data_IF_435120125216
#
_entry.id   IF_435120125216
#
_cell.length_a   1.000
_cell.length_b   1.000
_cell.length_c   1.000
_cell.angle_alpha   90.00
_cell.angle_beta   90.00
_cell.angle_gamma   90.00
#
_symmetry.space_group_name_H-M   'P 1'
#
loop_
_entity.id
_entity.type
_entity.pdbx_description
1 polymer ?
#
# COMPACT_ATOMS: atom_id res chain seq x y z
N UNK A 1 -5.56 42.60 -11.91
CA UNK A 1 -6.19 41.52 -11.13
C UNK A 1 -6.41 40.19 -12.37
N UNK A 2 -5.10 39.62 -12.50
CA UNK A 2 -5.41 38.73 -13.63
C UNK A 2 -5.64 37.26 -12.82
N UNK A 3 -6.83 36.50 -13.19
CA UNK A 3 -7.39 35.79 -13.04
C UNK A 3 -6.52 34.81 -13.41
N UNK A 4 -5.67 34.09 -12.47
CA UNK A 4 -5.07 33.00 -12.32
C UNK A 4 -5.88 32.04 -12.66
N UNK A 5 -6.23 31.21 -13.80
CA UNK A 5 -6.82 30.05 -14.46
C UNK A 5 -6.10 28.67 -13.70
N UNK A 6 -7.10 28.97 -12.89
CA UNK A 6 -6.91 27.25 -11.82
C UNK A 6 -6.47 26.10 -12.77
N UNK A 7 -5.36 25.67 -13.57
CA UNK A 7 -4.37 24.55 -14.31
C UNK A 7 -5.98 24.18 -14.31
N UNK A 8 -6.38 23.65 -15.72
CA UNK A 8 -7.36 22.16 -15.09
C UNK A 8 -6.41 21.51 -14.49
N UNK A 9 -6.82 20.55 -13.37
CA UNK A 9 -6.20 19.39 -12.70
C UNK A 9 -5.40 18.21 -13.93
N UNK A 10 -3.87 18.66 -13.63
CA UNK A 10 -3.38 17.63 -14.73
C UNK A 10 -3.17 15.91 -13.15
N UNK A 11 -4.37 15.61 -13.82
CA UNK A 11 -5.01 14.00 -13.55
C UNK A 11 -3.67 13.38 -14.08
N UNK A 12 -3.51 12.86 -12.66
CA UNK A 12 -2.12 11.87 -12.49
C UNK A 12 -1.76 10.61 -13.28
N UNK A 13 -0.96 10.35 -13.85
CA UNK A 13 -0.57 9.46 -14.81
C UNK A 13 0.13 8.18 -14.35
N UNK A 14 -0.48 7.35 -13.84
CA UNK A 14 0.00 6.02 -13.52
C UNK A 14 1.25 5.37 -14.55
N UNK A 15 0.57 5.25 -16.33
CA UNK A 15 0.98 4.42 -16.89
C UNK A 15 2.91 4.73 -16.96
N UNK A 16 3.57 3.43 -17.19
CA UNK A 16 4.71 3.19 -17.31
C UNK A 16 5.33 3.37 -15.67
N UNK A 17 4.76 3.29 -14.52
CA UNK A 17 5.60 3.61 -13.53
C UNK A 17 5.91 1.89 -13.19
N UNK A 18 4.66 1.27 -13.34
CA UNK A 18 4.67 -0.49 -13.10
C UNK A 18 4.80 -1.34 -14.23
N UNK A 19 5.57 -2.54 -14.15
CA UNK A 19 6.46 -2.68 -13.22
C UNK A 19 8.18 -1.78 -13.24
N UNK A 20 8.11 -1.61 -14.41
CA UNK A 20 9.22 -0.87 -14.75
C UNK A 20 10.37 -0.32 -13.60
N UNK A 21 9.41 0.67 -12.57
CA UNK A 21 10.09 1.58 -11.71
C UNK A 21 10.34 0.62 -10.27
N UNK A 22 9.67 -0.68 -10.15
CA UNK A 22 9.72 -1.86 -8.96
C UNK A 22 10.55 -3.18 -9.38
N UNK A 23 10.53 -3.28 -10.68
CA UNK A 23 11.50 -4.88 -10.94
C UNK A 23 12.92 -4.48 -10.80
N UNK A 24 13.44 -5.42 -10.25
CA UNK A 24 15.24 -5.35 -10.04
C UNK A 24 15.45 -4.37 -8.67
N UNK A 25 14.77 -3.88 -8.08
CA UNK A 25 14.70 -3.19 -6.72
C UNK A 25 14.11 -3.33 -5.27
N UNK A 26 14.77 -3.72 -4.55
CA UNK A 26 14.19 -4.24 -3.09
C UNK A 26 14.16 -3.08 -2.02
N UNK A 27 12.54 -3.08 -2.11
CA UNK A 27 12.04 -2.03 -1.11
C UNK A 27 12.33 -2.33 0.36
N UNK A 28 12.84 -3.59 0.94
CA UNK A 28 13.03 -3.92 2.10
C UNK A 28 14.35 -2.94 3.25
N UNK A 29 13.63 -2.37 4.08
CA UNK A 29 14.37 -1.50 4.47
C UNK A 29 15.77 -1.91 5.25
N UNK A 30 15.55 -3.46 5.35
CA UNK A 30 16.32 -4.05 6.10
C UNK A 30 17.61 -4.67 5.03
N UNK A 31 17.09 -4.36 3.68
CA UNK A 31 17.87 -5.21 2.36
C UNK A 31 19.29 -4.90 2.30
N UNK A 32 19.69 -3.58 2.90
CA UNK A 32 21.20 -3.17 2.19
C UNK A 32 21.51 -2.83 2.61
N UNK A 33 21.51 -3.24 3.76
CA UNK A 33 22.48 -2.99 5.26
C UNK A 33 24.43 -3.05 5.18
N UNK A 34 24.29 -4.30 3.88
CA UNK A 34 25.76 -4.79 3.43
C UNK A 34 26.25 -3.80 1.94
N UNK A 35 25.44 -2.92 1.32
CA UNK A 35 25.62 -2.11 0.26
C UNK A 35 26.92 -1.29 0.73
N UNK A 36 27.69 -0.76 0.17
CA UNK A 36 28.93 0.07 -0.08
C UNK A 36 28.38 1.34 0.63
N UNK A 37 27.36 2.09 0.05
CA UNK A 37 27.02 3.51 0.45
C UNK A 37 26.01 3.44 1.29
N UNK A 38 25.44 2.47 1.55
CA UNK A 38 24.15 2.03 2.80
C UNK A 38 24.36 3.09 3.99
N UNK A 39 25.85 2.50 4.64
CA UNK A 39 26.60 3.04 5.63
C UNK A 39 26.35 4.68 5.88
N UNK A 40 26.75 5.29 4.60
CA UNK A 40 26.94 7.06 4.04
C UNK A 40 25.89 7.27 4.30
N UNK A 41 24.80 6.48 3.32
CA UNK A 41 23.56 7.67 3.20
C UNK A 41 22.73 7.28 4.91
N UNK A 42 22.91 6.00 5.37
CA UNK A 42 22.41 6.29 6.88
C UNK A 42 22.93 7.30 7.61
N UNK A 43 24.11 7.26 7.93
CA UNK A 43 24.61 8.81 8.28
C UNK A 43 24.04 10.10 7.93
N UNK A 44 24.05 10.19 6.53
CA UNK A 44 23.64 11.58 5.96
C UNK A 44 22.31 11.42 6.37
N UNK A 45 21.28 10.77 6.28
CA UNK A 45 19.94 10.84 6.23
C UNK A 45 19.36 11.23 7.73
N UNK A 46 20.18 10.50 8.52
CA UNK A 46 20.15 10.76 10.04
C UNK A 46 20.96 11.89 10.78
N UNK A 47 21.32 13.02 10.10
CA UNK A 47 22.09 14.16 10.15
C UNK A 47 20.86 15.15 9.85
N UNK A 48 20.24 14.74 8.15
CA UNK A 48 19.44 15.69 7.99
C UNK A 48 17.96 15.21 8.76
N UNK A 49 17.60 14.38 9.30
CA UNK A 49 16.74 14.04 10.26
C UNK A 49 17.06 15.28 11.58
N UNK A 50 17.92 15.44 12.22
CA UNK A 50 18.23 15.80 13.24
C UNK A 50 18.44 17.49 13.20
N UNK A 51 18.91 17.66 12.07
CA UNK A 51 18.56 19.28 11.31
C UNK A 51 17.35 19.50 11.78
N UNK A 52 16.16 19.00 10.65
CA UNK A 52 14.90 19.78 10.22
C UNK A 52 13.69 18.62 10.94
N UNK A 53 13.96 18.30 11.87
CA UNK A 53 13.06 17.34 13.54
C UNK A 53 13.93 17.31 14.80
N UNK A 54 13.09 17.34 15.80
CA UNK A 54 13.21 17.32 17.53
C UNK A 54 12.95 15.86 17.65
N UNK A 55 12.65 15.06 16.83
CA UNK A 55 12.12 12.98 17.04
C UNK A 55 13.09 12.25 17.52
N UNK A 56 12.66 11.60 18.18
CA UNK A 56 13.73 10.21 18.41
C UNK A 56 13.60 9.28 17.28
N UNK A 57 13.01 9.27 16.16
CA UNK A 57 12.66 7.95 15.13
C UNK A 57 13.85 8.26 14.47
N UNK A 58 14.48 8.90 14.77
CA UNK A 58 16.24 8.99 13.68
C UNK A 58 16.27 7.76 12.98
N UNK A 59 16.05 6.53 13.85
CA UNK A 59 16.59 4.64 13.22
C UNK A 59 15.97 4.31 12.18
N UNK A 60 14.47 5.10 12.72
CA UNK A 60 13.25 4.71 11.34
C UNK A 60 13.43 5.36 10.46
N UNK A 61 13.64 6.29 10.07
CA UNK A 61 13.83 7.61 9.67
C UNK A 61 14.36 7.32 8.31
N UNK A 62 16.19 6.75 8.82
CA UNK A 62 17.56 6.99 8.46
C UNK A 62 17.46 5.60 7.27
N UNK A 63 16.93 4.53 7.90
CA UNK A 63 16.20 3.67 7.08
C UNK A 63 15.86 3.53 5.88
N UNK A 64 14.90 4.37 5.98
CA UNK A 64 13.72 4.66 4.88
C UNK A 64 14.57 5.21 3.86
N UNK A 65 14.67 6.59 4.16
CA UNK A 65 15.51 7.82 3.83
C UNK A 65 16.28 7.41 3.04
N UNK A 66 17.53 6.15 3.26
CA UNK A 66 18.41 5.15 3.13
C UNK A 66 17.76 4.53 1.45
N UNK A 67 17.08 3.92 2.02
CA UNK A 67 16.13 3.08 0.55
C UNK A 67 15.70 3.51 -0.42
N UNK A 68 15.18 4.87 0.18
CA UNK A 68 14.95 6.36 -1.15
C UNK A 68 15.73 6.99 -1.66
N UNK A 69 17.13 7.29 -1.12
CA UNK A 69 18.77 7.43 -1.72
C UNK A 69 19.39 6.41 -2.60
N UNK A 70 19.02 5.40 -2.03
CA UNK A 70 19.90 4.35 -3.11
C UNK A 70 18.47 3.51 -4.43
N UNK A 71 17.13 4.14 -4.23
CA UNK A 71 16.48 4.09 -5.09
C UNK A 71 17.16 5.26 -6.31
N UNK A 72 17.08 6.35 -5.71
CA UNK A 72 17.61 7.41 -6.90
C UNK A 72 19.04 7.11 -7.28
N UNK A 73 20.03 6.45 -6.80
CA UNK A 73 20.64 5.92 -7.26
C UNK A 73 20.56 4.43 -8.58
N UNK A 74 19.97 3.51 -7.91
CA UNK A 74 19.24 2.74 -9.01
C UNK A 74 18.57 3.32 -10.28
N UNK A 75 17.87 4.61 -10.29
CA UNK A 75 17.04 4.89 -11.17
C UNK A 75 18.08 5.69 -12.15
N UNK A 76 19.22 5.96 -11.68
CA UNK A 76 19.90 7.29 -12.25
C UNK A 76 20.86 6.63 -13.49
N UNK A 77 20.74 5.08 -13.07
CA UNK A 77 20.89 4.47 -14.63
C UNK A 77 20.29 4.30 -15.50
N UNK A 78 18.49 4.37 -15.73
CA UNK A 78 17.82 4.70 -16.53
C UNK A 78 18.03 5.59 -17.70
N UNK A 79 16.96 4.91 -18.48
CA UNK A 79 16.14 5.82 -19.69
C UNK A 79 16.01 7.65 -19.44
N UNK A 80 15.82 8.28 -19.88
CA UNK A 80 14.91 9.65 -19.07
C UNK A 80 13.71 9.28 -19.20
N UNK A 81 12.71 8.75 -20.41
CA UNK A 81 11.71 8.55 -20.14
C UNK A 81 11.52 7.38 -19.05
N UNK A 82 11.98 6.56 -18.87
CA UNK A 82 12.11 5.56 -17.83
C UNK A 82 11.85 6.40 -16.42
N UNK A 83 13.19 7.08 -16.24
CA UNK A 83 13.55 8.13 -15.00
C UNK A 83 12.51 8.47 -14.60
N UNK A 84 11.90 9.35 -15.88
CA UNK A 84 10.91 10.36 -15.37
C UNK A 84 9.38 9.23 -14.63
N UNK A 85 9.04 8.56 -15.31
CA UNK A 85 7.80 7.43 -14.47
C UNK A 85 8.16 7.58 -13.18
N UNK A 86 10.08 6.60 -12.68
CA UNK A 86 10.10 6.04 -11.38
C UNK A 86 10.08 7.34 -10.88
N UNK A 87 10.45 8.95 -11.40
CA UNK A 87 10.19 9.60 -10.06
C UNK A 87 8.98 10.05 -9.70
N UNK A 88 8.18 9.69 -10.15
CA UNK A 88 6.79 10.24 -9.92
C UNK A 88 6.49 8.78 -8.38
N UNK A 89 7.59 7.34 -8.68
CA UNK A 89 7.72 6.20 -7.62
C UNK A 89 8.21 6.91 -6.70
N UNK A 90 9.56 7.71 -6.71
CA UNK A 90 10.19 8.35 -6.22
C UNK A 90 9.14 9.10 -5.03
N UNK A 91 8.55 10.15 -5.60
CA UNK A 91 7.81 11.39 -4.92
C UNK A 91 6.60 10.77 -3.98
N UNK A 92 6.05 9.76 -4.02
CA UNK A 92 4.90 8.91 -3.91
C UNK A 92 5.71 8.49 -2.68
N UNK A 93 6.97 7.94 -2.72
CA UNK A 93 7.52 7.32 -1.68
C UNK A 93 7.85 7.90 -0.50
N UNK A 94 8.54 9.48 -0.81
CA UNK A 94 8.91 9.78 -0.16
C UNK A 94 7.55 10.56 0.58
N UNK A 95 6.37 10.89 0.10
CA UNK A 95 5.36 11.50 0.48
C UNK A 95 5.11 10.72 1.75
N UNK A 96 4.95 9.55 1.55
CA UNK A 96 3.81 8.36 2.46
C UNK A 96 5.46 8.11 3.41
N UNK A 97 6.41 7.23 2.65
CA UNK A 97 7.02 7.01 3.57
C UNK A 97 7.99 7.81 4.23
N UNK A 98 8.14 8.50 4.65
CA UNK A 98 8.66 10.15 4.71
C UNK A 98 7.99 10.87 5.83
N UNK A 99 7.59 11.81 4.88
CA UNK A 99 6.88 13.39 5.16
C UNK A 99 5.95 12.88 6.15
N UNK A 100 4.54 11.88 5.20
CA UNK A 100 3.37 11.64 6.51
C UNK A 100 3.75 11.33 7.38
N UNK A 101 5.09 10.42 8.02
CA UNK A 101 5.25 9.46 9.14
C UNK A 101 6.08 10.32 10.33
N UNK A 102 6.79 11.35 9.30
CA UNK A 102 7.83 11.96 10.22
C UNK A 102 8.30 13.18 9.91
N UNK A 103 7.48 14.05 9.43
CA UNK A 103 7.86 15.20 9.04
C UNK A 103 6.26 15.96 8.71
N UNK A 104 5.25 15.72 9.02
CA UNK A 104 3.98 15.93 8.32
C UNK A 104 4.04 17.66 8.79
N UNK A 105 4.19 18.40 10.07
CA UNK A 105 4.03 19.34 9.46
C UNK A 105 5.08 20.36 9.35
N UNK A 106 6.66 19.96 9.02
CA UNK A 106 7.49 20.59 8.19
C UNK A 106 7.33 20.87 7.36
N UNK A 107 6.67 19.92 6.50
CA UNK A 107 7.26 20.10 4.76
C UNK A 107 5.55 20.22 4.47
N UNK A 108 4.67 20.79 3.77
CA UNK A 108 3.71 20.91 2.83
C UNK A 108 3.24 20.12 1.24
N UNK A 109 4.85 20.41 0.93
CA UNK A 109 4.89 19.65 -0.14
C UNK A 109 6.12 18.79 -0.03
N UNK A 110 6.26 17.37 -1.09
CA UNK A 110 7.54 16.53 -1.39
C UNK A 110 8.69 17.57 -2.10
N UNK A 111 8.42 18.00 -3.17
CA UNK A 111 9.14 19.04 -2.98
C UNK A 111 10.63 19.44 -2.70
N UNK A 112 9.30 20.32 -1.66
CA UNK A 112 10.04 21.15 -0.72
C UNK A 112 11.23 20.39 -0.06
N UNK A 113 10.43 18.93 0.36
CA UNK A 113 11.63 18.40 1.48
C UNK A 113 12.49 17.88 0.81
N UNK A 114 12.20 17.48 -0.70
CA UNK A 114 13.55 16.70 -1.72
C UNK A 114 14.31 17.46 -2.16
N UNK A 115 14.43 19.06 -1.83
CA UNK A 115 15.04 19.88 -2.25
C UNK A 115 16.18 20.02 -1.34
N UNK A 116 15.53 20.21 0.01
CA UNK A 116 16.60 20.26 1.38
C UNK A 116 16.92 19.35 1.69
N UNK A 117 16.71 18.10 1.39
CA UNK A 117 17.51 16.64 1.22
C UNK A 117 18.94 16.65 0.39
N UNK A 118 18.49 17.55 -0.81
CA UNK A 118 19.66 17.64 -2.10
C UNK A 118 20.67 18.54 -1.31
N UNK A 119 20.05 19.41 -0.77
CA UNK A 119 20.99 20.20 -0.29
C UNK A 119 21.84 20.25 0.86
N UNK A 120 21.19 19.05 1.52
CA UNK A 120 21.80 18.87 2.81
C UNK A 120 22.93 18.26 2.82
N UNK A 121 24.24 18.63 3.53
CA UNK A 121 25.66 18.12 3.06
C UNK A 121 25.66 18.07 4.94
N UNK A 122 26.72 16.85 4.85
CA UNK A 122 27.02 16.08 6.53
C UNK A 122 28.88 16.68 6.33
N UNK A 123 29.64 17.24 7.52
CA UNK A 123 30.88 17.13 6.71
C UNK A 123 31.19 15.72 7.04
N UNK A 124 32.55 15.67 5.85
CA UNK A 124 33.11 14.21 6.60
C UNK A 124 32.67 13.21 5.42
N UNK A 125 31.18 13.81 4.90
CA UNK A 125 30.29 12.42 4.06
C UNK A 125 31.11 13.10 2.57
N UNK A 126 31.83 11.92 1.60
CA UNK A 126 32.02 12.27 0.09
C UNK A 126 30.71 11.91 -0.69
N UNK A 127 29.09 11.70 -0.02
CA UNK A 127 28.08 11.33 -0.56
C UNK A 127 26.71 12.53 -0.05
N UNK A 128 25.66 12.25 -1.39
CA UNK A 128 25.01 13.64 -1.49
C UNK A 128 23.55 12.64 -2.10
N UNK A 129 22.50 13.13 -1.83
CA UNK A 129 21.56 13.01 -2.17
C UNK A 129 20.80 13.48 -4.18
N UNK A 130 21.27 12.37 -4.90
CA UNK A 130 21.11 12.85 -5.86
C UNK A 130 19.54 13.61 -6.29
N UNK A 131 20.47 14.26 -7.43
CA UNK A 131 18.89 15.64 -7.69
C UNK A 131 18.34 15.20 -9.25
N UNK A 132 18.15 13.56 -9.38
CA UNK A 132 17.99 13.23 -10.68
C UNK A 132 16.41 13.61 -10.69
N UNK A 133 16.00 13.16 -10.15
CA UNK A 133 14.11 13.63 -9.75
C UNK A 133 13.47 15.13 -10.00
N UNK A 134 14.70 16.16 -9.43
CA UNK A 134 14.32 17.59 -8.91
C UNK A 134 13.41 18.33 -10.26
N UNK A 135 13.84 17.95 -11.30
CA UNK A 135 12.82 18.81 -11.96
C UNK A 135 11.76 17.82 -12.91
N UNK A 136 11.55 16.17 -12.29
CA UNK A 136 10.12 15.69 -12.65
C UNK A 136 9.05 15.52 -11.48
N UNK A 137 9.06 16.56 -10.68
CA UNK A 137 8.10 16.92 -9.62
C UNK A 137 6.64 16.49 -9.93
N UNK A 138 5.66 15.52 -9.61
CA UNK A 138 4.50 15.65 -9.81
C UNK A 138 3.60 15.61 -8.36
N UNK A 139 2.69 16.43 -8.24
CA UNK A 139 1.96 17.04 -7.03
C UNK A 139 1.05 15.62 -7.17
N UNK A 140 0.80 14.70 -6.05
CA UNK A 140 0.08 13.45 -5.76
C UNK A 140 -0.78 14.09 -4.87
N UNK A 141 -2.29 14.35 -4.97
CA UNK A 141 -3.33 14.33 -4.29
C UNK A 141 -3.41 13.01 -3.45
N UNK A 142 -4.54 13.08 -2.32
CA UNK A 142 -4.45 11.53 -1.65
C UNK A 142 -5.16 10.33 -2.24
N UNK A 143 -6.34 11.05 -3.54
CA UNK A 143 -6.75 9.51 -4.05
C UNK A 143 -5.63 8.88 -5.17
N UNK A 144 -4.50 9.84 -5.96
CA UNK A 144 -4.19 9.17 -6.42
C UNK A 144 -2.33 8.22 -5.31
N UNK A 145 -2.11 8.86 -5.03
CA UNK A 145 -1.76 8.46 -3.57
C UNK A 145 -2.38 7.15 -3.13
N UNK A 146 -3.63 6.72 -2.62
CA UNK A 146 -3.98 5.68 -2.53
C UNK A 146 -4.26 4.40 -3.60
N UNK A 147 -4.26 4.96 -4.62
CA UNK A 147 -3.99 4.29 -5.65
C UNK A 147 -2.70 3.92 -6.05
N UNK A 148 -1.55 4.60 -6.12
CA UNK A 148 0.00 4.44 -5.81
C UNK A 148 0.08 3.29 -5.11
N UNK A 149 -0.28 3.31 -3.82
CA UNK A 149 -0.60 2.04 -2.63
C UNK A 149 -1.24 0.97 -3.35
N UNK A 150 -1.88 0.62 -3.69
CA UNK A 150 -2.67 -0.79 -4.13
C UNK A 150 -1.63 -1.19 -5.16
N UNK A 151 -1.78 -0.47 -6.51
CA UNK A 151 -0.89 -0.59 -7.43
C UNK A 151 0.75 -1.21 -7.17
N UNK A 152 0.79 -0.66 -5.85
CA UNK A 152 2.28 -0.89 -5.33
C UNK A 152 2.53 -2.30 -4.80
N UNK A 153 1.55 -2.08 -4.01
CA UNK A 153 1.02 -3.52 -3.53
C UNK A 153 1.15 -4.93 -3.95
N UNK A 154 0.00 -5.27 -5.34
CA UNK A 154 -0.24 -5.27 -6.38
C UNK A 154 1.17 -6.08 -6.96
N UNK A 155 2.21 -4.86 -7.49
CA UNK A 155 3.25 -5.45 -8.00
C UNK A 155 4.52 -5.79 -6.93
N UNK A 156 4.47 -5.45 -5.98
CA UNK A 156 5.32 -5.94 -4.79
C UNK A 156 4.66 -7.77 -4.77
N UNK A 157 3.84 -8.25 -4.91
CA UNK A 157 2.95 -9.53 -5.02
C UNK A 157 3.40 -10.28 -5.92
N UNK A 158 3.69 -9.47 -7.08
CA UNK A 158 3.91 -10.11 -8.36
C UNK A 158 5.08 -10.27 -8.39
N UNK A 159 6.20 -9.57 -7.91
CA UNK A 159 7.40 -9.88 -7.78
C UNK A 159 7.73 -10.49 -6.85
N UNK A 160 7.23 -10.44 -5.42
CA UNK A 160 7.14 -12.25 -4.67
C UNK A 160 7.10 -13.29 -5.43
N UNK A 161 5.84 -13.71 -6.00
CA UNK A 161 5.42 -14.95 -6.47
C UNK A 161 6.74 -15.21 -8.11
N UNK A 162 7.40 -13.71 -8.68
CA UNK A 162 8.20 -14.78 -9.56
C UNK A 162 9.38 -15.09 -8.92
N UNK A 163 9.87 -14.07 -7.75
CA UNK A 163 10.97 -14.49 -7.66
C UNK A 163 11.21 -15.80 -6.55
N UNK A 164 9.70 -16.41 -5.78
CA UNK A 164 10.03 -17.43 -4.57
C UNK A 164 8.50 -17.93 -4.94
N UNK A 165 8.84 -19.32 -5.85
CA UNK A 165 7.88 -20.14 -5.64
C UNK A 165 7.44 -20.57 -4.28
N UNK A 166 8.27 -20.68 -2.99
CA UNK A 166 7.57 -21.28 -1.73
C UNK A 166 6.06 -19.87 -0.97
N UNK A 167 6.44 -18.63 -1.66
CA UNK A 167 5.58 -17.13 -1.58
C UNK A 167 3.63 -17.65 -1.87
N UNK A 168 3.67 -18.69 -3.50
CA UNK A 168 2.49 -18.83 -3.77
C UNK A 168 1.56 -19.56 -3.05
N UNK A 169 0.99 -19.12 -1.68
CA UNK A 169 0.47 -19.58 -1.14
C UNK A 169 -1.15 -19.19 -1.11
N UNK A 170 -2.16 -19.87 -0.53
CA UNK A 170 -3.66 -19.35 -0.45
C UNK A 170 -4.01 -17.91 -0.04
N UNK A 171 -3.13 -17.99 0.95
CA UNK A 171 -3.07 -16.78 2.13
C UNK A 171 -2.77 -15.47 0.97
N UNK A 172 -1.85 -15.56 0.51
CA UNK A 172 -1.06 -14.36 -0.40
C UNK A 172 -1.76 -14.02 -1.64
N UNK A 173 -2.72 -14.98 -1.93
CA UNK A 173 -2.93 -14.99 -3.60
C UNK A 173 -4.24 -14.34 -2.96
N UNK A 174 -5.56 -14.80 -1.85
CA UNK A 174 -6.51 -14.10 -1.17
C UNK A 174 -5.66 -12.32 -0.82
N UNK A 175 -4.89 -11.93 -0.29
CA UNK A 175 -4.31 -11.22 -0.51
C UNK A 175 -3.85 -9.58 -1.12
N UNK A 176 -3.16 -10.84 -2.41
CA UNK A 176 -2.85 -10.27 -3.63
C UNK A 176 -4.30 -9.92 -3.89
N UNK A 177 -5.02 -10.72 -4.54
CA UNK A 177 -6.71 -10.54 -5.17
C UNK A 177 -7.50 -9.11 -4.31
N UNK A 178 -7.21 -9.15 -3.28
CA UNK A 178 -7.92 -7.80 -2.00
C UNK A 178 -7.43 -6.81 -2.62
N UNK A 179 -6.05 -6.55 -2.82
CA UNK A 179 -5.49 -5.36 -3.21
C UNK A 179 -6.07 -4.87 -4.53
N UNK A 180 -6.35 -6.10 -5.76
CA UNK A 180 -6.95 -5.37 -6.84
C UNK A 180 -8.59 -5.18 -6.61
N UNK A 181 -8.97 -5.46 -5.55
CA UNK A 181 -10.00 -5.37 -5.11
C UNK A 181 -10.61 -3.60 -4.75
N UNK A 182 -9.40 -3.47 -4.00
CA UNK A 182 -8.88 -2.05 -3.69
C UNK A 182 -8.95 -0.87 -4.56
N UNK A 183 -8.61 -1.73 -5.69
CA UNK A 183 -8.45 -0.59 -7.06
C UNK A 183 -9.67 -0.14 -7.63
N UNK A 184 -10.82 -1.31 -7.43
CA UNK A 184 -11.76 -0.83 -8.02
C UNK A 184 -12.48 0.22 -7.25
N UNK A 185 -12.69 0.29 -6.04
CA UNK A 185 -13.16 1.23 -5.37
C UNK A 185 -12.59 2.56 -5.86
N UNK A 186 -11.97 2.87 -6.55
CA UNK A 186 -11.59 4.02 -6.80
C UNK A 186 -11.36 4.31 -8.40
N UNK A 187 -12.10 3.59 -8.86
CA UNK A 187 -12.20 3.60 -10.37
C UNK A 187 -12.74 4.83 -11.25
N UNK A 188 -13.94 5.02 -10.37
CA UNK A 188 -14.85 6.03 -11.53
C UNK A 188 -14.00 7.66 -11.67
N UNK A 189 -12.99 8.05 -11.13
CA UNK A 189 -12.43 9.24 -11.13
C UNK A 189 -11.11 8.97 -12.47
N UNK A 190 -10.48 7.60 -12.16
CA UNK A 190 -9.44 7.16 -12.77
C UNK A 190 -9.07 6.11 -13.47
N UNK A 191 -10.22 5.26 -14.52
CA UNK A 191 -10.95 4.30 -15.16
C UNK A 191 -10.53 4.26 -16.13
N UNK A 192 -9.71 5.21 -17.15
CA UNK A 192 -9.26 5.47 -18.55
C UNK A 192 -8.14 5.52 -18.05
N UNK A 193 -7.08 5.79 -16.99
CA UNK A 193 -5.83 5.87 -16.74
C UNK A 193 -5.20 4.68 -16.43
N UNK A 194 -6.22 3.92 -15.15
CA UNK A 194 -5.75 2.41 -14.98
C UNK A 194 -6.09 1.24 -15.59
N UNK A 195 -6.83 1.53 -16.70
CA UNK A 195 -7.15 0.67 -17.90
C UNK A 195 -5.99 -0.24 -18.50
N UNK A 196 -5.15 0.67 -18.90
CA UNK A 196 -3.82 -0.18 -19.43
C UNK A 196 -3.01 -1.03 -17.94
N UNK A 197 -2.59 -0.19 -17.04
CA UNK A 197 -2.14 -1.19 -15.89
C UNK A 197 -2.88 -2.63 -15.56
N UNK A 198 -3.98 -2.00 -15.48
CA UNK A 198 -5.19 -3.12 -14.78
C UNK A 198 -4.90 -4.84 -15.88
N UNK A 199 -5.13 -4.21 -16.85
CA UNK A 199 -4.58 -5.16 -18.11
C UNK A 199 -3.42 -5.85 -18.03
N UNK A 200 -2.45 -5.07 -17.48
CA UNK A 200 -1.73 -5.67 -17.52
C UNK A 200 -1.36 -6.67 -16.32
N UNK A 201 -1.98 -6.70 -14.77
CA UNK A 201 -2.37 -6.98 -13.97
C UNK A 201 -3.56 -8.09 -14.48
N UNK A 202 -4.56 -7.73 -15.30
CA UNK A 202 -5.34 -9.38 -15.58
C UNK A 202 -4.72 -10.17 -16.23
N UNK A 203 -3.65 -9.88 -17.56
CA UNK A 203 -2.89 -10.60 -17.99
C UNK A 203 -2.27 -11.61 -17.06
N UNK A 204 -1.12 -11.11 -15.71
CA UNK A 204 -0.57 -11.52 -15.24
C UNK A 204 -1.53 -11.99 -14.43
N UNK A 205 -2.63 -12.53 -13.88
CA UNK A 205 -3.45 -13.31 -12.88
C UNK A 205 -3.80 -14.41 -14.63
N UNK A 206 -4.20 -14.26 -14.93
CA UNK A 206 -4.35 -15.52 -16.33
C UNK A 206 -3.00 -16.09 -16.56
N UNK A 207 -1.83 -15.93 -16.59
CA UNK A 207 -0.83 -16.33 -16.69
C UNK A 207 -0.84 -17.35 -15.36
N UNK A 208 -0.63 -16.98 -14.61
CA UNK A 208 -0.17 -17.41 -12.89
C UNK A 208 -1.58 -18.64 -12.50
N UNK A 209 -2.79 -18.94 -13.41
CA UNK A 209 -3.73 -19.16 -13.55
C UNK A 209 -3.69 -20.73 -13.69
N UNK A 210 -2.63 -20.35 -15.44
CA UNK A 210 -2.46 -21.54 -15.70
C UNK A 210 -1.13 -21.50 -16.29
N UNK A 211 -0.55 -21.48 -15.43
CA UNK A 211 1.29 -21.78 -15.47
C UNK A 211 1.44 -22.68 -13.98
N UNK A 212 0.81 -22.27 -13.08
CA UNK A 212 1.06 -22.92 -11.36
C UNK A 212 0.21 -23.94 -11.46
N UNK A 213 1.36 -25.15 -11.07
CA UNK A 213 0.99 -26.41 -11.13
C UNK A 213 1.46 -26.96 -9.59
N UNK A 214 1.32 -28.11 -9.34
CA UNK A 214 1.34 -28.95 -8.36
C UNK A 214 0.79 -28.01 -7.13
N UNK A 215 1.81 -27.86 -6.16
CA UNK A 215 1.20 -27.42 -4.54
C UNK A 215 0.95 -26.17 -4.56
N UNK A 216 1.19 -25.04 -6.02
CA UNK A 216 0.90 -23.83 -6.35
C UNK A 216 -0.50 -24.06 -6.32
N UNK A 217 -1.37 -24.94 -7.31
CA UNK A 217 -2.18 -25.05 -8.17
C UNK A 217 -3.28 -24.34 -7.39
N UNK A 218 -3.70 -24.78 -6.04
CA UNK A 218 -4.76 -24.30 -4.80
C UNK A 218 -4.67 -22.81 -4.90
N UNK A 219 -3.41 -22.04 -4.88
CA UNK A 219 -3.59 -20.81 -4.67
C UNK A 219 -4.11 -20.53 -5.83
N UNK A 220 -3.89 -20.62 -7.45
CA UNK A 220 -3.81 -20.24 -8.26
C UNK A 220 -5.75 -20.43 -8.76
N UNK A 221 -6.09 -21.32 -8.61
CA UNK A 221 -7.76 -21.59 -8.36
C UNK A 221 -8.24 -20.80 -8.15
N UNK A 222 -8.06 -19.88 -6.94
CA UNK A 222 -8.42 -18.79 -6.32
C UNK A 222 -8.83 -17.76 -7.80
N UNK A 223 -7.93 -18.19 -8.60
CA UNK A 223 -8.21 -17.10 -10.19
C UNK A 223 -9.18 -17.25 -10.83
N UNK A 224 -10.50 -17.83 -10.47
CA UNK A 224 -11.14 -18.06 -11.55
C UNK A 224 -11.84 -17.29 -12.86
N UNK A 225 -12.16 -18.31 -13.75
CA UNK A 225 -12.82 -17.20 -15.04
C UNK A 225 -13.83 -16.47 -14.78
N UNK A 226 -14.69 -16.78 -13.92
CA UNK A 226 -15.59 -15.76 -13.15
C UNK A 226 -15.08 -14.65 -12.72
N UNK A 227 -14.00 -14.59 -11.84
CA UNK A 227 -13.03 -13.47 -10.88
C UNK A 227 -12.48 -13.18 -11.96
N UNK A 228 -11.59 -13.54 -12.95
CA UNK A 228 -10.92 -12.10 -13.94
C UNK A 228 -12.18 -11.48 -14.83
N UNK A 229 -13.00 -12.23 -15.81
CA UNK A 229 -13.83 -11.60 -16.09
C UNK A 229 -14.88 -10.72 -15.61
N UNK A 230 -15.33 -11.10 -14.72
CA UNK A 230 -15.96 -9.73 -13.44
C UNK A 230 -14.73 -8.79 -13.68
N UNK A 231 -13.70 -8.89 -13.11
CA UNK A 231 -12.56 -7.40 -13.24
C UNK A 231 -12.43 -6.89 -14.63
N UNK A 232 -12.39 -7.77 -15.63
CA UNK A 232 -12.03 -7.00 -17.54
C UNK A 232 -13.53 -6.32 -17.73
N UNK A 233 -14.60 -6.97 -17.02
CA UNK A 233 -16.09 -5.67 -17.13
C UNK A 233 -15.72 -4.76 -16.88
N UNK A 234 -15.40 -4.69 -15.06
CA UNK A 234 -15.79 -4.13 -14.14
C UNK A 234 -14.50 -2.76 -14.89
N UNK A 235 -13.31 -2.86 -15.42
CA UNK A 235 -12.67 -2.37 -15.95
C UNK A 235 -12.58 -1.75 -17.02
N UNK A 236 -13.11 -1.67 -17.95
CA UNK A 236 -13.45 -1.78 -19.37
C UNK A 236 -14.63 -0.97 -19.72
N UNK A 237 -15.75 -0.70 -18.53
CA UNK A 237 -16.61 0.39 -18.48
C UNK A 237 -17.61 -0.18 -19.42
N UNK A 238 -17.84 -1.25 -20.30
CA UNK A 238 -18.21 -1.65 -21.02
C UNK A 238 -19.48 -2.45 -19.68
N UNK A 239 -20.53 -1.58 -19.14
CA UNK A 239 -21.44 -2.44 -18.48
C UNK A 239 -22.30 -2.63 -19.23
N UNK A 240 -22.49 -4.09 -19.41
CA UNK A 240 -23.61 -4.48 -19.18
C UNK A 240 -25.13 -4.33 -19.67
N UNK A 241 -25.17 -3.21 -20.44
CA UNK A 241 -26.23 -2.61 -21.04
C UNK A 241 -26.77 -3.36 -21.94
N UNK A 242 -25.84 -4.20 -22.54
CA UNK A 242 -25.98 -5.22 -23.74
C UNK A 242 -26.71 -6.79 -23.66
N UNK A 243 -26.09 -6.66 -22.63
CA UNK A 243 -26.60 -8.74 -21.68
C UNK A 243 -27.95 -8.70 -21.14
N UNK A 244 -29.19 -7.45 -20.71
CA UNK A 244 -30.21 -7.92 -19.82
C UNK A 244 -31.10 -7.27 -21.37
N UNK A 245 -30.60 -7.46 -22.48
CA UNK A 245 -31.75 -7.51 -23.61
C UNK A 245 -31.75 -8.58 -24.33
N UNK A 246 -30.76 -9.67 -24.32
CA UNK A 246 -31.05 -10.74 -25.21
C UNK A 246 -31.56 -12.17 -24.28
N UNK A 247 -31.13 -12.14 -23.44
CA UNK A 247 -31.59 -13.03 -22.36
C UNK A 247 -32.91 -13.04 -22.46
N UNK A 248 -34.14 -12.33 -22.77
CA UNK A 248 -35.34 -12.28 -22.37
C UNK A 248 -36.20 -12.46 -23.59
N UNK A 249 -35.59 -12.41 -25.01
CA UNK A 249 -36.42 -12.74 -26.22
C UNK A 249 -36.19 -14.68 -26.83
N UNK A 250 -35.54 -15.32 -25.89
CA UNK A 250 -36.07 -16.64 -26.29
C UNK A 250 -36.57 -17.64 -25.15
N UNK A 251 -37.23 -16.82 -24.63
CA UNK A 251 -38.89 -17.77 -23.58
C UNK A 251 -40.27 -16.73 -23.93
N UNK A 252 -40.59 -16.12 -25.15
CA UNK A 252 -42.07 -15.42 -25.42
C UNK A 252 -41.79 -16.68 -26.82
N UNK A 253 -41.96 -17.91 -27.02
CA UNK A 253 -42.52 -18.12 -28.22
C UNK A 253 -43.43 -19.69 -27.16
N UNK A 254 -44.93 -19.34 -27.34
CA UNK A 254 -45.52 -20.54 -26.87
C UNK A 254 -46.13 -20.11 -25.25
N UNK A 255 -46.78 -19.91 -24.97
CA UNK A 255 -48.28 -20.39 -24.61
C UNK A 255 -49.77 -18.69 -24.95
N UNK A 256 -50.37 -19.14 -25.79
CA UNK A 256 -51.57 -18.14 -26.15
C UNK A 256 -52.65 -18.72 -24.95
N UNK A 257 -53.95 -17.87 -24.54
CA UNK A 257 -55.17 -17.90 -24.25
C UNK A 257 -54.64 -18.05 -22.54
N UNK A 258 -55.36 -17.18 -21.41
CA UNK A 258 -56.86 -16.47 -21.56
C UNK A 258 -56.61 -15.23 -20.43
N UNK A 259 -57.15 -13.85 -21.09
CA UNK A 259 -57.10 -12.44 -20.23
C UNK A 259 -58.22 -12.92 -19.06
N UNK A 260 -57.91 -12.98 -17.94
CA UNK A 260 -59.05 -12.75 -16.88
C UNK A 260 -58.36 -11.08 -16.39
N UNK A 261 -59.13 -10.03 -16.36
CA UNK A 261 -58.96 -8.87 -15.65
C UNK A 261 -59.01 -8.67 -14.31
N UNK A 262 -58.59 -8.39 -13.23
CA UNK A 262 -58.82 -8.16 -12.08
C UNK A 262 -57.75 -7.08 -11.28
N UNK A 263 -58.59 -6.18 -11.14
CA UNK A 263 -58.64 -4.52 -10.65
C UNK A 263 -57.10 -4.91 -9.46
N UNK A 264 -56.59 -3.68 -9.68
CA UNK A 264 -56.24 -2.31 -8.40
C UNK A 264 -55.11 -3.47 -7.15
N UNK A 265 -54.13 -3.08 -6.82
CA UNK A 265 -53.56 -1.99 -6.11
C UNK A 265 -52.45 -1.83 -5.94
N UNK A 266 -52.06 -0.21 -6.47
CA UNK A 266 -50.88 0.57 -6.92
C UNK A 266 -50.40 0.24 -5.35
N UNK A 267 -49.20 -0.17 -4.73
CA UNK A 267 -48.33 0.14 -3.54
C UNK A 267 -47.16 0.37 -4.02
N UNK A 268 -47.02 1.50 -4.28
CA UNK A 268 -45.84 2.44 -4.73
C UNK A 268 -44.12 1.96 -3.57
N UNK A 269 -43.60 1.11 -3.85
CA UNK A 269 -42.75 0.72 -3.23
C UNK A 269 -41.59 1.17 -3.32
N UNK A 270 -41.27 2.69 -2.72
CA UNK A 270 -40.37 3.03 -3.05
C UNK A 270 -39.15 2.58 -1.62
N UNK A 271 -38.17 1.86 -2.22
CA UNK A 271 -37.25 1.70 -1.42
C UNK A 271 -35.96 2.83 -0.67
N UNK A 272 -36.99 3.74 -0.33
CA UNK A 272 -36.14 5.00 0.44
C UNK A 272 -34.60 3.97 1.28
N UNK A 273 -33.47 4.10 0.63
CA UNK A 273 -32.15 3.49 1.33
C UNK A 273 -31.93 5.20 1.67
N UNK A 274 -32.54 5.42 2.71
CA UNK A 274 -32.39 6.68 3.65
C UNK A 274 -31.70 5.36 4.91
N UNK A 275 -30.56 5.55 4.78
CA UNK A 275 -29.92 4.67 6.10
C UNK A 275 -30.13 5.82 7.04
N UNK A 276 -31.05 5.79 7.54
CA UNK A 276 -31.64 6.81 8.55
C UNK A 276 -30.30 7.02 10.01
N UNK A 277 -29.69 8.23 9.59
CA UNK A 277 -28.18 9.10 10.77
C UNK A 277 -28.61 9.10 12.08
N UNK A 278 -29.74 8.77 12.17
CA UNK A 278 -30.48 8.47 13.44
C UNK A 278 -30.05 7.48 14.27
N UNK A 279 -29.77 6.38 13.70
CA UNK A 279 -29.34 4.45 14.30
C UNK A 279 -28.09 5.29 14.70
N UNK A 280 -27.53 5.70 13.56
CA UNK A 280 -25.65 5.91 14.17
C UNK A 280 -25.60 6.58 15.73
N UNK A 281 -26.54 7.41 15.71
CA UNK A 281 -26.41 8.48 16.64
C UNK A 281 -26.90 8.00 17.64
N UNK A 282 -27.79 7.01 17.75
CA UNK A 282 -28.65 6.17 18.72
C UNK A 282 -27.65 5.16 19.53
N UNK A 283 -27.08 4.67 18.49
CA UNK A 283 -26.12 3.17 18.75
C UNK A 283 -24.74 3.86 19.68
N UNK A 284 -24.63 5.10 19.46
CA UNK A 284 -23.15 5.69 19.97
C UNK A 284 -23.44 6.39 21.59
N UNK A 285 -24.44 6.86 21.62
CA UNK A 285 -25.23 7.24 22.78
C UNK A 285 -25.23 5.94 23.93
N UNK A 286 -25.83 5.04 23.67
CA UNK A 286 -26.00 3.43 24.36
C UNK A 286 -24.65 3.53 24.68
N UNK A 287 -23.43 3.53 23.69
CA UNK A 287 -22.37 2.63 23.89
C UNK A 287 -21.26 3.94 25.46
N UNK A 288 -21.92 5.47 25.12
CA UNK A 288 -21.14 6.34 26.04
C UNK A 288 -21.73 6.06 27.18
N UNK A 289 -23.38 6.06 27.83
CA UNK A 289 -23.75 5.47 28.47
C UNK A 289 -23.34 4.24 29.14
N UNK A 290 -23.06 3.38 28.40
CA UNK A 290 -22.60 2.21 28.78
C UNK A 290 -20.93 2.31 29.90
N UNK A 291 -20.40 3.09 28.84
CA UNK A 291 -19.36 3.78 29.10
C UNK A 291 -18.85 3.87 30.53
N UNK A 292 -20.01 4.98 30.64
CA UNK A 292 -19.99 6.08 31.78
C UNK A 292 -20.59 5.16 33.15
N UNK A 293 -21.75 4.64 32.94
CA UNK A 293 -22.32 3.49 34.19
C UNK A 293 -21.26 2.10 34.31
N UNK A 294 -20.34 1.80 33.39
CA UNK A 294 -19.23 1.04 33.75
C UNK A 294 -17.88 1.77 34.56
N UNK A 295 -17.45 3.11 34.56
CA UNK A 295 -16.63 4.29 34.72
C UNK A 295 -17.20 4.34 36.40
N UNK A 296 -18.63 4.29 36.84
CA UNK A 296 -18.95 4.92 38.33
C UNK A 296 -20.11 3.92 38.82
N UNK A 297 -20.11 3.04 38.43
CA UNK A 297 -20.75 1.44 39.41
C UNK A 297 -19.30 1.04 40.13
N UNK A 298 -19.42 0.36 41.25
CA UNK A 298 -18.30 -0.29 41.96
C UNK A 298 -18.39 -1.48 41.54
N UNK A 299 -18.41 -1.96 40.14
CA UNK A 299 -17.94 -3.34 39.67
C UNK A 299 -16.57 -3.03 38.88
N UNK A 300 -16.12 -1.77 38.74
CA UNK A 300 -14.37 -1.42 38.60
C UNK A 300 -13.61 -1.65 39.37
N UNK A 301 -14.19 -1.82 41.04
CA UNK A 301 -13.44 -2.75 41.56
C UNK A 301 -13.03 -3.92 41.93
N UNK A 302 -13.84 -4.99 41.25
CA UNK A 302 -13.53 -6.38 40.39
C UNK A 302 -12.89 -6.57 39.23
N UNK A 303 -12.35 -5.66 38.61
CA UNK A 303 -11.57 -5.77 37.14
C UNK A 303 -10.24 -5.67 37.62
N UNK A 304 -9.99 -4.44 38.30
CA UNK A 304 -8.56 -3.70 38.84
C UNK A 304 -7.59 -4.91 39.14
N UNK A 305 -8.19 -6.21 39.82
CA UNK A 305 -7.18 -7.12 40.04
C UNK A 305 -7.07 -7.86 38.79
N UNK A 306 -7.75 -8.10 38.27
CA UNK A 306 -7.15 -8.66 36.58
C UNK A 306 -6.78 -8.26 35.71
N UNK A 307 -7.07 -6.81 35.43
CA UNK A 307 -6.13 -5.97 34.64
C UNK A 307 -4.42 -5.77 35.07
N UNK A 308 -4.63 -6.03 36.59
CA UNK A 308 -2.97 -5.74 37.10
C UNK A 308 -2.00 -7.27 36.97
N UNK A 309 -3.16 -7.90 36.77
CA UNK A 309 -2.34 -9.51 36.45
C UNK A 309 -2.14 -9.18 35.13
N UNK A 310 -2.77 -8.85 34.10
CA UNK A 310 -2.76 -8.95 32.93
C UNK A 310 -1.84 -7.96 32.75
N UNK A 311 -1.65 -6.94 33.13
CA UNK A 311 -0.39 -6.03 32.80
C UNK A 311 1.22 -6.34 33.76
N UNK A 312 1.13 -7.42 34.57
CA UNK A 312 2.37 -7.94 35.09
C UNK A 312 3.16 -9.54 34.02
N UNK A 313 2.00 -9.92 33.57
CA UNK A 313 2.55 -11.00 32.21
C UNK A 313 2.58 -9.72 31.37
N UNK A 314 2.72 -9.37 30.89
CA UNK A 314 2.69 -8.34 29.37
C UNK A 314 4.42 -7.97 30.33
N UNK A 315 4.62 -7.30 31.02
CA UNK A 315 5.75 -6.52 31.53
C UNK A 315 6.71 -7.85 31.95
N UNK A 316 6.21 -9.01 32.49
CA UNK A 316 7.37 -10.05 32.78
C UNK A 316 8.12 -10.72 31.00
N UNK A 317 6.82 -10.48 30.41
CA UNK A 317 7.35 -10.95 29.10
C UNK A 317 8.60 -10.00 28.12
N UNK A 318 7.97 -8.65 28.52
CA UNK A 318 9.24 -7.70 28.22
C UNK A 318 10.49 -7.52 28.39
N UNK A 319 10.73 -8.06 29.57
CA UNK A 319 12.17 -8.48 30.48
C UNK A 319 12.41 -9.63 29.89
N UNK A 320 11.61 -10.56 29.49
CA UNK A 320 12.74 -12.17 29.01
C UNK A 320 13.01 -12.51 27.62
N UNK A 321 12.16 -10.91 27.01
CA UNK A 321 12.62 -11.04 25.45
C UNK A 321 13.93 -9.94 25.37
N UNK A 322 14.06 -9.26 26.44
CA UNK A 322 15.49 -8.41 25.92
C UNK A 322 16.83 -9.19 26.44
N UNK A 323 17.20 -10.47 27.30
CA UNK A 323 17.61 -11.12 27.44
C UNK A 323 17.91 -11.75 26.28
N UNK A 324 17.10 -12.37 25.29
CA UNK A 324 16.96 -12.91 24.21
C UNK A 324 17.41 -12.22 23.44
N UNK A 325 17.45 -11.32 23.12
CA UNK A 325 18.43 -10.22 22.22
C UNK A 325 19.55 -9.89 22.17
N UNK A 326 20.09 -9.69 23.46
CA UNK A 326 21.55 -9.76 24.49
C UNK A 326 22.33 -11.19 24.01
N UNK A 327 21.85 -12.31 23.87
CA UNK A 327 22.39 -13.45 23.59
C UNK A 327 22.66 -13.60 21.75
N UNK A 328 21.90 -13.26 21.06
CA UNK A 328 22.13 -13.16 19.19
C UNK A 328 23.28 -12.53 19.20
N UNK A 329 23.60 -11.38 19.92
CA UNK A 329 24.49 -10.10 19.38
C UNK A 329 25.95 -10.44 19.98
N UNK A 330 25.26 -11.35 21.11
CA UNK A 330 27.51 -11.97 21.90
C UNK A 330 27.71 -13.15 20.93
N UNK A 331 26.56 -13.97 20.62
CA UNK A 331 26.92 -15.30 19.76
C UNK A 331 27.83 -14.53 18.54
N UNK A 332 26.73 -13.73 18.02
CA UNK A 332 27.48 -12.82 16.35
C UNK A 332 29.19 -12.36 16.42
N UNK A 333 29.45 -11.85 18.32
CA UNK A 333 30.60 -11.30 17.74
C UNK A 333 31.97 -12.27 18.33
N UNK A 334 31.60 -14.01 18.90
CA UNK A 334 32.61 -14.76 18.71
C UNK A 334 32.60 -15.48 17.60
N UNK A 335 31.76 -15.54 16.59
CA UNK A 335 31.46 -16.34 15.43
C UNK A 335 33.01 -15.48 14.35
N UNK A 336 32.38 -14.00 14.63
CA UNK A 336 33.64 -13.54 13.28
C UNK A 336 34.77 -13.15 13.60
N UNK A 337 35.12 -13.65 14.97
CA UNK A 337 36.69 -13.54 15.41
C UNK A 337 37.21 -14.95 15.55
N UNK A 338 36.67 -15.99 15.36
CA UNK A 338 37.20 -17.06 15.25
C UNK A 338 37.35 -17.65 13.69
N UNK A 339 37.04 -16.88 12.60
CA UNK A 339 36.98 -16.72 11.61
C UNK A 339 38.09 -15.99 10.67
N UNK A 340 38.69 -14.88 11.37
CA UNK A 340 39.83 -14.39 11.25
C UNK A 340 41.22 -15.37 11.62
N UNK A 341 40.49 -16.06 12.49
CA UNK A 341 42.13 -16.97 13.26
C UNK A 341 42.47 -17.75 12.41
N UNK A 342 41.75 -18.36 11.64
CA UNK A 342 41.96 -19.47 10.33
C UNK A 342 42.68 -19.11 9.02
N UNK A 343 42.92 -17.71 9.08
CA UNK A 343 43.50 -17.12 7.47
C UNK A 343 44.94 -16.96 7.96
N UNK A 344 45.58 -17.23 9.01
CA UNK A 344 46.68 -16.89 9.28
C UNK A 344 47.94 -18.31 9.58
N UNK A 345 47.67 -19.09 9.21
CA UNK A 345 48.59 -20.48 9.59
C UNK A 345 49.18 -20.22 8.12
#
# INVERSE_FOLDING_TARGET
>A
MTSDTISEDKDFDFNGIFPVCTDGFNWDKEAYRGEPDANKFTSLCSGFYIQESKGNRSTDFSKLCRVLALYLKYIGAKEEYVRKNCCKLFYYKLKKDIIDIFLKNEYPEANVCYQKMIDYRKNGLDIQISNICKDDFVNIDVDSCKIMENLFEIYNYINLFKSNSYQRTTQKMRDFMSCIKKLETHSDKYKNRLKEELDKIIKICVQYRNNWEGWHKSASDLLTESWIEKRRIYFNGEAAKTKSIHVQTQTLESTVFDSQASMSTDTGGETSTGINIGMVFITFSIFIMIIILYKYTPYFSFLKPRVRKIRRRLNKNNKNNLDLMYSFDVEYKNLIHDRYNMAYK
#
